data_IF_851687519569
#
_entry.id   IF_851687519569
#
_cell.length_a   1.000
_cell.length_b   1.000
_cell.length_c   1.000
_cell.angle_alpha   90.00
_cell.angle_beta   90.00
_cell.angle_gamma   90.00
#
_symmetry.space_group_name_H-M   'P 1'
#
loop_
_entity.id
_entity.type
_entity.pdbx_description
1 polymer ?
#
# COMPACT_ATOMS: atom_id res chain seq x y z
N UNK A 1 -17.30 -17.34 10.21
CA UNK A 1 -18.08 -16.26 9.22
C UNK A 1 -16.24 -16.01 8.48
N UNK A 2 -16.01 -15.72 7.03
CA UNK A 2 -14.31 -15.55 6.42
C UNK A 2 -14.69 -13.98 6.75
N UNK A 3 -14.05 -13.50 7.14
CA UNK A 3 -13.69 -11.64 6.73
C UNK A 3 -12.68 -11.08 6.04
N UNK A 4 -13.48 -11.57 4.96
CA UNK A 4 -13.11 -11.48 3.81
C UNK A 4 -13.88 -10.18 3.35
N UNK A 5 -12.65 -8.84 3.02
CA UNK A 5 -13.18 -7.95 2.53
C UNK A 5 -12.57 -7.49 0.60
N UNK A 6 -13.08 -6.84 0.31
CA UNK A 6 -12.80 -6.48 -1.23
C UNK A 6 -12.17 -4.61 -0.56
N UNK A 7 -11.26 -4.60 -1.33
CA UNK A 7 -10.07 -3.33 -1.78
C UNK A 7 -9.91 -2.85 -3.09
N UNK A 8 -10.67 -2.44 -3.83
CA UNK A 8 -10.14 -2.31 -5.11
C UNK A 8 -9.95 -0.99 -5.64
N UNK A 9 -9.22 -0.85 -6.98
CA UNK A 9 -8.52 0.77 -7.36
C UNK A 9 -10.12 1.19 -8.36
N UNK A 10 -9.44 2.50 -7.99
CA UNK A 10 -10.79 3.22 -9.58
C UNK A 10 -10.02 3.06 -10.18
N UNK A 11 -11.21 3.38 -11.19
CA UNK A 11 -10.61 3.53 -12.90
C UNK A 11 -9.95 2.09 -13.09
N UNK A 12 -9.38 2.48 -14.63
CA UNK A 12 -8.49 1.13 -15.49
C UNK A 12 -8.98 0.75 -16.45
N UNK A 13 -9.65 -0.48 -16.21
CA UNK A 13 -10.53 -0.92 -17.44
C UNK A 13 -12.14 -0.58 -16.89
N UNK A 14 -12.56 -0.14 -18.32
CA UNK A 14 -13.94 0.30 -18.90
C UNK A 14 -14.89 -0.90 -18.79
N UNK A 15 -15.90 -0.50 -18.47
CA UNK A 15 -17.03 -1.52 -19.11
C UNK A 15 -17.19 -2.51 -20.35
N UNK A 16 -16.49 -1.76 -21.21
CA UNK A 16 -16.82 -2.21 -22.70
C UNK A 16 -15.16 -2.79 -22.97
N UNK A 17 -14.42 -2.35 -21.89
CA UNK A 17 -12.90 -3.43 -21.92
C UNK A 17 -11.61 -2.42 -22.26
N UNK A 18 -12.47 -0.88 -22.70
CA UNK A 18 -11.41 0.14 -23.06
C UNK A 18 -10.62 0.34 -21.42
N UNK A 19 -9.25 1.12 -22.01
CA UNK A 19 -8.47 1.62 -20.50
C UNK A 19 -9.42 3.11 -20.07
N UNK A 20 -9.52 3.28 -19.49
CA UNK A 20 -10.09 4.33 -18.06
C UNK A 20 -9.34 4.81 -17.25
N UNK A 21 -8.88 6.11 -17.54
CA UNK A 21 -7.58 6.55 -16.87
C UNK A 21 -7.82 7.15 -15.67
N UNK A 22 -9.15 7.29 -15.54
CA UNK A 22 -10.10 8.41 -14.69
C UNK A 22 -8.89 9.76 -14.61
N UNK A 23 -9.22 10.30 -13.35
CA UNK A 23 -8.59 11.65 -13.96
C UNK A 23 -7.21 12.00 -14.09
N UNK A 24 -6.48 12.84 -14.98
CA UNK A 24 -5.16 13.00 -15.37
C UNK A 24 -5.01 14.74 -15.24
N UNK A 25 -3.43 14.61 -14.56
CA UNK A 25 -3.12 15.81 -14.31
C UNK A 25 -1.31 15.99 -14.21
N UNK A 26 -0.56 16.47 -15.50
CA UNK A 26 0.53 16.42 -15.42
C UNK A 26 1.49 15.14 -15.96
N UNK A 27 0.82 14.50 -16.58
CA UNK A 27 1.04 13.22 -16.94
C UNK A 27 0.21 12.18 -15.79
N UNK A 28 0.12 12.49 -15.02
CA UNK A 28 0.07 10.92 -13.68
C UNK A 28 -1.54 11.23 -13.79
N UNK A 29 -2.28 9.69 -14.06
CA UNK A 29 -3.56 8.86 -14.08
C UNK A 29 -4.02 9.02 -12.96
N UNK A 30 -4.84 9.18 -12.70
CA UNK A 30 -5.75 8.35 -11.66
C UNK A 30 -5.91 6.65 -11.31
N UNK A 31 -5.87 6.00 -12.18
CA UNK A 31 -5.77 5.06 -12.09
C UNK A 31 -4.28 4.35 -11.83
N UNK A 32 -2.87 4.98 -12.75
CA UNK A 32 -2.08 4.35 -11.68
C UNK A 32 -1.43 5.17 -11.08
N UNK A 33 -2.10 6.09 -9.96
CA UNK A 33 -1.76 6.99 -8.16
C UNK A 33 -3.10 5.37 -7.95
N UNK A 34 -3.73 5.33 -8.08
CA UNK A 34 -4.44 4.30 -6.85
C UNK A 34 -4.12 2.97 -7.17
N UNK A 35 -3.61 2.39 -7.95
CA UNK A 35 -2.87 1.11 -7.99
C UNK A 35 -1.84 0.99 -7.25
N UNK A 36 -1.02 2.04 -6.45
CA UNK A 36 0.13 1.68 -6.26
C UNK A 36 -0.51 1.94 -4.83
N UNK A 37 -1.53 2.89 -4.04
CA UNK A 37 -2.17 3.17 -2.69
C UNK A 37 -3.13 2.12 -2.66
N UNK A 38 -3.39 1.26 -3.40
CA UNK A 38 -3.99 0.09 -3.14
C UNK A 38 -3.49 -0.99 -2.97
N UNK A 39 -2.28 -2.02 -3.24
CA UNK A 39 -1.64 -2.09 -3.49
C UNK A 39 -0.92 -2.20 -1.88
N UNK A 40 -0.60 -1.29 -1.75
CA UNK A 40 -0.12 -0.82 -0.43
C UNK A 40 -1.02 -1.17 0.86
N UNK A 41 -2.13 -0.21 0.50
CA UNK A 41 -2.95 -1.02 2.01
C UNK A 41 -3.81 -2.23 1.62
N UNK A 42 -3.67 -3.00 0.47
CA UNK A 42 -3.75 -4.64 0.53
C UNK A 42 -2.88 -5.21 1.47
N UNK A 43 -1.75 -4.83 0.70
CA UNK A 43 -0.45 -5.41 1.78
C UNK A 43 -0.43 -5.35 3.61
N UNK A 44 -0.69 -3.62 3.89
CA UNK A 44 -0.74 -3.84 5.32
C UNK A 44 -2.17 -4.41 6.02
N UNK A 45 -3.37 -4.43 5.02
CA UNK A 45 -4.08 -5.32 5.76
C UNK A 45 -4.00 -6.59 5.77
N UNK A 46 -3.61 -7.52 4.72
CA UNK A 46 -2.91 -9.00 4.95
C UNK A 46 -1.79 -8.93 6.15
N UNK A 47 -1.02 -8.16 6.01
CA UNK A 47 -0.20 -8.25 7.31
C UNK A 47 -0.85 -8.59 8.72
N UNK A 48 -2.11 -7.10 8.88
CA UNK A 48 -2.87 -7.37 10.15
C UNK A 48 -3.71 -8.69 10.04
N UNK A 49 -3.90 -9.45 9.25
CA UNK A 49 -4.73 -10.70 9.50
C UNK A 49 -5.92 -10.52 8.81
N UNK A 50 -6.35 -10.03 7.86
CA UNK A 50 -7.38 -9.30 6.80
C UNK A 50 -7.18 -10.61 5.41
N UNK A 51 -8.34 -11.31 5.85
CA UNK A 51 -8.29 -11.31 4.02
C UNK A 51 -8.84 -10.26 3.54
N UNK A 52 -8.30 -10.18 2.10
CA UNK A 52 -8.43 -9.38 1.27
C UNK A 52 -8.40 -9.71 -0.23
N UNK A 53 -9.49 -9.43 -1.04
CA UNK A 53 -9.78 -9.69 -2.29
C UNK A 53 -9.54 -8.14 -2.82
N UNK A 54 -8.54 -8.34 -3.96
CA UNK A 54 -8.37 -6.33 -4.61
C UNK A 54 -7.38 -7.10 -6.35
N UNK A 55 -8.85 -6.20 -7.12
CA UNK A 55 -8.03 -6.24 -8.51
C UNK A 55 -6.26 -5.37 -8.40
N UNK A 56 -5.92 -4.93 -7.53
CA UNK A 56 -4.75 -4.47 -7.44
C UNK A 56 -3.76 -5.72 -7.59
N UNK A 57 -4.19 -7.05 -6.96
CA UNK A 57 -3.13 -8.01 -7.25
C UNK A 57 -2.41 -8.54 -8.52
N UNK A 58 -3.43 -8.25 -9.51
CA UNK A 58 -3.12 -8.68 -10.55
C UNK A 58 -2.35 -7.39 -11.69
N UNK A 59 -2.16 -6.36 -10.74
CA UNK A 59 -1.53 -5.12 -11.34
C UNK A 59 -2.08 -4.24 -12.35
N UNK A 60 -3.98 -4.95 -12.89
CA UNK A 60 -4.46 -4.38 -13.48
C UNK A 60 -5.73 -3.52 -12.42
N UNK A 61 -6.40 -2.47 -12.93
CA UNK A 61 -7.39 -2.42 -12.14
C UNK A 61 -8.66 -2.88 -13.11
N UNK A 62 -9.77 -3.37 -12.17
CA UNK A 62 -10.80 -4.13 -13.39
C UNK A 62 -11.80 -3.05 -13.32
N UNK A 63 -13.22 -3.67 -14.34
CA UNK A 63 -13.96 -2.87 -14.22
C UNK A 63 -15.09 -2.87 -13.11
N UNK A 64 -15.57 -1.65 -12.93
CA UNK A 64 -15.86 -1.28 -11.35
C UNK A 64 -17.48 -2.59 -11.14
N UNK A 65 -18.02 -2.78 -12.42
CA UNK A 65 -19.12 -3.76 -11.72
C UNK A 65 -18.61 -5.12 -12.12
N UNK A 66 -17.87 -5.57 -12.47
CA UNK A 66 -17.02 -7.06 -12.16
C UNK A 66 -16.65 -6.66 -10.69
N UNK A 67 -15.91 -6.09 -10.18
CA UNK A 67 -15.22 -6.10 -9.08
C UNK A 67 -16.44 -5.81 -7.58
N UNK A 68 -17.36 -4.96 -8.17
CA UNK A 68 -18.97 -5.11 -6.94
C UNK A 68 -19.28 -6.49 -7.42
N UNK A 69 -19.95 -7.08 -8.58
CA UNK A 69 -20.40 -8.51 -8.74
C UNK A 69 -19.07 -9.74 -7.94
N UNK A 70 -17.89 -9.11 -8.08
CA UNK A 70 -16.89 -10.29 -7.32
C UNK A 70 -17.21 -10.24 -5.90
N UNK A 71 -17.37 -8.75 -5.75
CA UNK A 71 -17.10 -9.03 -3.87
C UNK A 71 -18.29 -9.20 -3.15
N UNK A 72 -19.76 -9.22 -4.18
CA UNK A 72 -21.17 -9.69 -3.59
C UNK A 72 -20.94 -11.05 -3.83
N UNK A 73 -20.61 -11.92 -4.98
CA UNK A 73 -20.27 -13.22 -4.68
C UNK A 73 -19.57 -14.02 -4.11
N UNK A 74 -18.53 -13.27 -3.19
CA UNK A 74 -17.09 -14.06 -2.45
C UNK A 74 -18.35 -13.93 -0.88
N UNK A 75 -19.41 -12.76 -0.74
CA UNK A 75 -19.89 -12.14 0.41
C UNK A 75 -18.94 -11.38 1.54
N UNK A 76 -18.33 -10.38 0.96
CA UNK A 76 -17.01 -9.89 1.20
C UNK A 76 -18.40 -9.10 2.58
N UNK A 77 -17.66 -8.74 3.69
CA UNK A 77 -18.16 -8.19 5.16
C UNK A 77 -18.14 -6.58 4.78
N UNK A 78 -17.18 -6.27 3.50
CA UNK A 78 -16.79 -4.59 3.05
C UNK A 78 -15.93 -4.17 1.90
N UNK A 79 -17.03 -3.29 1.32
CA UNK A 79 -15.91 -2.80 -0.07
C UNK A 79 -15.85 -1.26 0.01
N UNK A 80 -14.68 -1.42 -0.22
CA UNK A 80 -13.59 -0.12 -0.38
C UNK A 80 -12.91 -0.02 -1.78
N UNK A 81 -13.54 1.14 -2.31
CA UNK A 81 -13.39 1.83 -3.92
C UNK A 81 -12.11 3.02 -3.56
N UNK A 82 -10.75 3.26 -4.29
CA UNK A 82 -10.34 3.98 -4.06
C UNK A 82 -9.71 4.49 -4.99
N UNK A 83 -10.17 6.15 -4.84
CA UNK A 83 -10.37 7.18 -6.31
C UNK A 83 -9.30 8.24 -5.56
N UNK A 84 -9.16 9.02 -6.37
CA UNK A 84 -8.82 10.83 -6.36
C UNK A 84 -9.49 11.78 -7.34
N UNK A 85 -9.92 12.68 -6.74
CA UNK A 85 -10.43 13.47 -7.08
C UNK A 85 -9.90 14.47 -8.53
N UNK A 86 -11.12 15.01 -9.37
CA UNK A 86 -10.48 15.58 -10.86
C UNK A 86 -9.45 16.76 -9.95
N UNK A 87 -8.60 17.58 -11.49
CA UNK A 87 -8.39 18.34 -10.85
C UNK A 87 -8.31 20.09 -10.30
N UNK A 88 -9.76 20.44 -10.41
CA UNK A 88 -10.63 21.42 -10.38
C UNK A 88 -10.81 21.01 -8.66
N UNK A 89 -10.99 19.98 -8.10
CA UNK A 89 -11.44 19.92 -6.96
C UNK A 89 -10.48 20.22 -5.81
N UNK A 90 -11.17 20.38 -4.49
CA UNK A 90 -10.55 21.26 -3.09
C UNK A 90 -9.75 20.01 -3.04
N UNK A 91 -8.50 20.56 -2.11
CA UNK A 91 -7.39 19.44 -1.30
C UNK A 91 -8.23 18.98 -0.32
N UNK A 92 -7.79 17.55 -0.10
CA UNK A 92 -8.11 16.69 1.26
C UNK A 92 -8.92 15.47 0.59
N UNK A 93 -8.87 14.40 1.71
CA UNK A 93 -9.48 13.31 1.80
C UNK A 93 -11.41 13.62 2.14
N UNK A 94 -11.15 12.63 1.54
CA UNK A 94 -13.17 12.98 1.34
C UNK A 94 -14.05 11.30 0.97
N UNK A 95 -14.36 10.45 2.04
CA UNK A 95 -15.27 9.67 2.28
C UNK A 95 -16.40 9.74 1.44
N UNK A 96 -17.01 8.59 0.56
CA UNK A 96 -18.10 8.43 0.23
C UNK A 96 -19.05 7.68 0.96
N UNK A 97 -20.21 7.71 0.91
CA UNK A 97 -21.01 6.34 1.59
C UNK A 97 -22.66 6.56 1.18
N UNK A 98 -23.27 5.80 1.10
CA UNK A 98 -24.74 5.54 1.34
C UNK A 98 -25.56 4.92 2.43
N UNK A 99 -24.68 4.03 3.00
CA UNK A 99 -25.34 3.77 4.21
C UNK A 99 -24.54 4.14 5.74
N UNK A 100 -25.43 3.93 7.07
CA UNK A 100 -25.21 4.38 8.36
C UNK A 100 -23.44 3.77 8.68
N UNK A 101 -23.50 2.52 7.91
CA UNK A 101 -21.96 1.19 8.84
C UNK A 101 -21.32 2.13 7.50
N UNK A 102 -21.33 2.52 6.31
CA UNK A 102 -20.50 3.22 5.40
C UNK A 102 -20.10 4.32 5.68
N UNK A 103 -20.96 5.14 6.62
CA UNK A 103 -20.33 6.60 7.37
C UNK A 103 -19.46 6.17 8.31
N UNK A 104 -19.80 5.30 8.84
CA UNK A 104 -18.79 4.81 10.34
C UNK A 104 -17.44 4.23 9.90
N UNK A 105 -17.60 3.67 8.77
CA UNK A 105 -16.14 3.19 7.60
C UNK A 105 -15.32 4.76 7.64
N UNK A 106 -15.94 5.46 6.54
CA UNK A 106 -15.56 6.66 6.22
C UNK A 106 -14.91 7.35 7.08
N UNK A 107 -15.56 7.55 8.28
CA UNK A 107 -14.97 8.04 9.56
C UNK A 107 -13.54 7.90 10.01
N UNK A 108 -13.53 6.28 10.01
CA UNK A 108 -12.13 5.58 10.44
C UNK A 108 -11.04 5.72 9.32
N UNK A 109 -11.41 5.81 7.99
CA UNK A 109 -10.58 6.12 6.87
C UNK A 109 -10.04 7.88 7.01
N UNK A 110 -11.61 8.34 7.38
CA UNK A 110 -10.95 10.00 7.50
C UNK A 110 -9.31 10.40 8.48
N UNK A 111 -10.09 9.88 9.68
CA UNK A 111 -9.46 10.12 11.11
C UNK A 111 -8.06 9.55 10.75
N UNK A 112 -7.50 8.18 10.40
CA UNK A 112 -6.30 7.61 10.04
C UNK A 112 -5.73 8.60 9.16
N UNK A 113 -6.25 9.01 7.82
CA UNK A 113 -5.32 9.63 6.96
C UNK A 113 -4.96 10.56 7.49
N UNK A 114 -6.28 11.78 8.08
CA UNK A 114 -5.28 13.24 8.46
C UNK A 114 -4.68 12.82 9.71
N UNK A 115 -4.71 12.33 10.28
CA UNK A 115 -3.42 11.82 11.45
C UNK A 115 -1.57 11.50 10.77
N UNK A 116 -2.04 10.22 10.08
CA UNK A 116 -1.01 10.03 9.12
C UNK A 116 -0.39 10.85 8.18
N UNK A 117 -1.17 11.67 7.42
CA UNK A 117 -0.69 12.00 6.50
C UNK A 117 -0.70 13.69 6.54
N UNK A 118 -1.25 14.08 7.56
CA UNK A 118 -1.41 15.91 8.11
C UNK A 118 -2.57 16.51 6.34
N UNK A 119 -3.20 15.46 5.81
CA UNK A 119 -4.28 16.44 5.10
C UNK A 119 -5.40 16.62 5.91
N UNK A 120 -5.77 17.31 4.65
CA UNK A 120 -7.35 18.00 4.58
C UNK A 120 -8.22 17.56 5.20
N UNK A 121 -9.02 17.28 5.25
CA UNK A 121 -10.47 17.01 5.01
C UNK A 121 -11.53 17.62 4.35
N UNK A 122 -12.15 16.80 3.55
CA UNK A 122 -14.09 17.93 2.94
C UNK A 122 -14.95 17.50 3.64
N UNK A 123 -14.85 16.84 4.69
CA UNK A 123 -15.86 15.65 5.58
C UNK A 123 -16.10 14.07 4.55
N UNK A 124 -17.10 14.01 5.27
CA UNK A 124 -17.68 12.50 5.11
C UNK A 124 -18.97 12.60 4.53
N UNK A 125 -19.19 12.31 3.04
CA UNK A 125 -20.32 12.59 2.37
C UNK A 125 -21.19 11.78 1.73
N UNK A 126 -22.55 12.10 2.26
CA UNK A 126 -23.27 11.07 1.91
C UNK A 126 -23.84 10.91 0.26
N UNK A 127 -23.91 9.90 -0.62
CA UNK A 127 -24.47 10.24 -2.01
C UNK A 127 -24.88 8.48 -2.19
N UNK A 128 -26.12 8.97 -2.96
CA UNK A 128 -27.31 7.97 -3.05
C UNK A 128 -27.18 8.15 -4.45
N UNK A 129 -26.66 8.63 -5.56
CA UNK A 129 -26.54 8.35 -6.86
C UNK A 129 -25.68 7.56 -7.55
N UNK A 130 -24.70 7.06 -6.76
CA UNK A 130 -23.13 6.51 -7.16
C UNK A 130 -23.60 5.06 -7.21
N UNK A 131 -23.27 4.16 -8.55
CA UNK A 131 -23.99 2.72 -8.92
C UNK A 131 -23.25 1.85 -7.30
N UNK A 132 -22.09 2.06 -7.81
CA UNK A 132 -20.90 1.43 -6.86
C UNK A 132 -21.11 1.16 -5.56
N UNK A 133 -21.67 1.84 -4.55
CA UNK A 133 -22.29 2.45 -3.77
C UNK A 133 -23.88 1.41 -3.44
N UNK A 134 -24.10 1.60 -4.72
CA UNK A 134 -25.54 1.36 -4.43
C UNK A 134 -25.67 -0.12 -5.04
N UNK A 135 -24.62 -1.11 -5.75
CA UNK A 135 -24.32 -2.24 -6.31
C UNK A 135 -24.18 -3.16 -5.27
N UNK A 136 -23.19 -2.87 -4.35
CA UNK A 136 -22.81 -3.36 -3.21
C UNK A 136 -23.70 -3.80 -2.07
N UNK A 137 -23.74 -5.57 -1.62
CA UNK A 137 -24.61 -6.10 -0.60
C UNK A 137 -24.22 -5.15 0.72
N UNK A 138 -22.81 -5.11 0.57
CA UNK A 138 -22.33 -5.08 2.15
C UNK A 138 -21.96 -3.72 2.75
N UNK A 139 -21.42 -3.28 3.65
CA UNK A 139 -20.96 -1.95 3.84
C UNK A 139 -19.81 -1.75 2.67
N UNK A 140 -20.50 -0.65 2.44
CA UNK A 140 -19.59 0.30 1.18
C UNK A 140 -18.49 1.73 1.62
N UNK A 141 -17.68 2.07 1.24
CA UNK A 141 -17.01 3.02 0.92
C UNK A 141 -16.14 3.55 -0.61
N UNK A 142 -16.69 4.58 -0.61
CA UNK A 142 -15.53 5.33 -2.13
C UNK A 142 -15.06 6.37 -1.13
N UNK A 143 -13.72 6.09 -1.43
CA UNK A 143 -12.68 6.98 -0.84
C UNK A 143 -11.81 8.04 -1.81
N UNK A 144 -12.04 9.11 -2.05
CA UNK A 144 -11.65 10.29 -3.04
C UNK A 144 -10.46 10.40 -1.93
N UNK A 145 -9.38 9.95 -2.25
CA UNK A 145 -7.79 10.30 -1.82
C UNK A 145 -7.39 11.46 -1.73
N UNK A 146 -8.35 12.78 -2.44
CA UNK A 146 -7.61 14.48 -2.41
C UNK A 146 -7.73 14.17 -3.91
N UNK A 147 -7.32 15.99 -4.38
CA UNK A 147 -7.48 16.22 -5.82
C UNK A 147 -6.29 15.91 -6.29
N UNK A 148 -6.41 15.22 -7.55
CA UNK A 148 -5.50 15.27 -8.47
C UNK A 148 -4.01 16.33 -8.89
N UNK A 149 -4.60 17.19 -8.92
CA UNK A 149 -3.30 18.24 -8.85
C UNK A 149 -2.91 18.96 -7.61
N UNK A 150 -4.13 18.95 -6.20
CA UNK A 150 -3.94 19.57 -5.02
C UNK A 150 -3.67 19.14 -4.13
N UNK A 151 -3.36 17.67 -4.13
CA UNK A 151 -2.43 16.36 -3.17
C UNK A 151 -1.50 15.96 -4.04
N UNK A 152 -0.96 15.97 -5.48
CA UNK A 152 -0.38 15.35 -5.91
C UNK A 152 1.12 14.74 -5.79
N UNK A 153 1.16 15.81 -4.65
CA UNK A 153 2.42 15.19 -4.42
C UNK A 153 2.59 14.05 -3.14
N UNK A 154 1.36 14.49 -2.49
CA UNK A 154 0.93 13.04 -1.43
C UNK A 154 0.80 11.85 -2.20
N UNK A 155 -0.39 11.79 -3.33
CA UNK A 155 -0.71 10.95 -3.86
C UNK A 155 0.56 10.27 -4.82
N UNK A 156 1.61 10.93 -5.40
CA UNK A 156 2.57 10.06 -6.08
C UNK A 156 3.56 10.05 -5.10
N UNK A 157 4.31 10.28 -4.37
CA UNK A 157 5.72 10.54 -3.64
C UNK A 157 5.47 9.42 -2.04
N UNK A 158 4.18 9.74 -2.05
CA UNK A 158 3.79 8.71 -0.75
C UNK A 158 2.81 7.93 -0.52
N UNK A 159 2.60 6.72 -1.56
CA UNK A 159 1.83 5.61 -1.59
C UNK A 159 1.70 5.00 -0.60
N UNK A 160 3.20 4.53 -0.22
CA UNK A 160 3.17 3.29 0.59
C UNK A 160 2.63 3.88 2.02
N UNK A 161 2.62 5.10 2.72
CA UNK A 161 2.49 5.91 4.06
C UNK A 161 0.69 6.06 3.88
N UNK A 162 0.34 6.38 2.52
CA UNK A 162 -1.22 6.51 2.06
C UNK A 162 -2.29 4.81 1.97
N UNK A 163 -1.42 3.82 1.99
CA UNK A 163 -1.90 2.85 1.85
C UNK A 163 -1.95 2.32 3.51
N UNK A 164 -0.99 2.63 3.84
CA UNK A 164 -0.78 2.24 5.53
C UNK A 164 -1.83 3.09 6.20
N UNK A 165 -2.00 3.55 5.75
CA UNK A 165 -3.14 4.84 6.64
C UNK A 165 -4.56 4.13 6.51
N UNK A 166 -5.17 4.13 5.14
CA UNK A 166 -6.03 3.50 4.58
C UNK A 166 -6.35 2.05 5.36
N UNK A 167 -5.21 1.02 5.60
CA UNK A 167 -5.49 -0.13 6.37
C UNK A 167 -5.71 0.13 7.89
N UNK A 168 -5.10 1.06 8.65
CA UNK A 168 -5.47 1.68 10.19
C UNK A 168 -6.77 1.85 9.76
N UNK A 169 -7.17 2.49 8.89
CA UNK A 169 -8.45 2.82 9.11
C UNK A 169 -9.30 1.87 8.98
N UNK A 170 -9.14 1.05 8.15
CA UNK A 170 -9.70 -0.31 8.06
C UNK A 170 -10.04 -1.16 9.10
N UNK A 171 -8.57 -0.91 9.60
CA UNK A 171 -8.37 -2.59 11.02
C UNK A 171 -9.08 -1.92 11.89
N UNK A 172 -9.33 -0.29 12.29
CA UNK A 172 -10.41 0.20 13.55
C UNK A 172 -11.66 0.37 13.08
N UNK A 173 -11.98 0.16 11.75
CA UNK A 173 -13.79 -0.04 11.51
C UNK A 173 -14.05 -1.63 11.79
N UNK A 174 -13.10 -2.49 12.03
CA UNK A 174 -13.27 -3.76 11.83
C UNK A 174 -12.94 -5.09 13.03
N UNK A 175 -12.00 -3.61 14.16
CA UNK A 175 -11.77 -3.57 15.81
C UNK A 175 -10.71 -4.94 15.78
N UNK A 176 -9.79 -4.40 14.27
CA UNK A 176 -8.76 -5.62 14.15
C UNK A 176 -6.93 -5.11 14.69
N UNK A 177 -6.52 -5.09 15.19
CA UNK A 177 -4.88 -4.75 15.05
C UNK A 177 -4.56 -4.38 14.20
N UNK A 178 -3.77 -3.21 14.27
CA UNK A 178 -3.50 -2.81 12.93
C UNK A 178 -1.69 -3.65 13.02
N UNK A 179 -1.35 -3.80 12.19
CA UNK A 179 0.40 -4.53 12.29
C UNK A 179 1.15 -4.28 11.26
N UNK A 180 2.17 -3.13 11.46
CA UNK A 180 2.88 -2.80 10.40
C UNK A 180 4.11 -3.61 9.18
N UNK A 181 3.98 -4.88 10.63
CA UNK A 181 4.74 -5.79 9.63
C UNK A 181 6.10 -5.66 10.97
N UNK A 182 7.19 -6.35 10.65
CA UNK A 182 8.66 -6.35 11.03
C UNK A 182 9.54 -5.52 9.56
N UNK A 183 10.02 -4.53 10.28
CA UNK A 183 10.79 -3.76 9.19
C UNK A 183 11.87 -5.26 8.11
N UNK A 184 11.97 -4.66 7.13
CA UNK A 184 13.06 -6.06 6.65
C UNK A 184 14.23 -6.03 7.64
N UNK A 185 14.63 -6.84 8.30
CA UNK A 185 15.62 -6.67 9.04
C UNK A 185 16.73 -6.52 7.32
N UNK A 186 17.62 -5.12 8.02
CA UNK A 186 18.94 -4.58 7.06
C UNK A 186 19.24 -6.04 6.41
N UNK A 187 19.87 -5.86 5.23
CA UNK A 187 20.38 -6.96 4.74
C UNK A 187 21.78 -7.00 5.41
N UNK A 188 22.21 -8.23 6.04
CA UNK A 188 23.66 -8.48 6.34
C UNK A 188 24.58 -7.80 5.07
N UNK A 189 25.63 -7.28 5.36
CA UNK A 189 26.59 -7.35 4.72
C UNK A 189 27.94 -7.34 5.38
N UNK A 190 28.42 -8.29 4.71
CA UNK A 190 29.90 -9.14 4.83
C UNK A 190 31.14 -8.61 4.24
N UNK A 191 31.87 -7.76 4.61
CA UNK A 191 33.35 -7.37 4.48
C UNK A 191 34.23 -8.13 4.21
N UNK A 192 35.13 -8.38 3.26
CA UNK A 192 36.03 -9.23 3.23
C UNK A 192 37.79 -7.93 3.44
N UNK A 193 38.17 -8.09 4.40
CA UNK A 193 39.44 -6.81 4.97
C UNK A 193 39.93 -7.61 5.66
N UNK A 194 41.98 -7.11 6.08
CA UNK A 194 42.64 -7.42 7.13
C UNK A 194 41.68 -7.37 8.11
N UNK A 195 41.42 -6.14 8.42
CA UNK A 195 41.18 -5.61 9.88
C UNK A 195 39.84 -4.51 9.75
N UNK A 196 38.99 -4.63 10.38
CA UNK A 196 37.58 -3.90 10.29
C UNK A 196 37.73 -2.47 9.96
N UNK A 197 38.65 -1.72 11.10
CA UNK A 197 39.56 -0.43 9.74
C UNK A 197 40.07 -0.07 8.87
N UNK A 198 40.79 -1.00 8.18
CA UNK A 198 41.67 -1.39 7.12
C UNK A 198 40.82 -0.75 5.82
N UNK A 199 39.82 -0.21 5.89
CA UNK A 199 39.15 0.19 4.56
C UNK A 199 39.51 -0.23 3.03
N UNK A 200 40.97 -0.22 3.00
CA UNK A 200 41.95 0.30 1.95
C UNK A 200 42.09 -1.29 1.42
N UNK A 201 42.13 -2.27 1.90
CA UNK A 201 42.22 -3.71 2.45
C UNK A 201 40.76 -4.51 1.34
N UNK A 202 40.11 -3.73 1.68
CA UNK A 202 38.99 -4.65 1.50
C UNK A 202 38.97 -4.97 -0.10
N UNK A 203 38.58 -6.36 -0.35
CA UNK A 203 38.30 -7.59 -1.02
C UNK A 203 37.29 -7.58 -1.85
N UNK A 204 35.94 -7.63 -1.08
CA UNK A 204 34.63 -7.80 -1.09
C UNK A 204 33.64 -7.24 -0.20
N UNK A 205 32.34 -7.05 -0.68
CA UNK A 205 31.32 -6.79 0.08
C UNK A 205 30.21 -7.54 -0.46
N UNK A 206 29.82 -8.51 0.62
CA UNK A 206 28.54 -10.24 0.33
C UNK A 206 27.62 -10.10 0.97
N UNK A 207 26.38 -9.94 0.37
CA UNK A 207 25.24 -10.26 0.84
C UNK A 207 25.12 -12.00 1.67
N UNK A 208 26.23 -12.25 1.08
CA UNK A 208 25.85 -14.27 1.77
C UNK A 208 27.20 -14.26 2.15
N UNK A 209 27.08 -14.77 3.41
CA UNK A 209 28.45 -15.26 4.41
C UNK A 209 29.37 -16.37 3.69
N UNK A 210 28.67 -16.92 3.11
CA UNK A 210 28.99 -18.54 2.29
C UNK A 210 30.28 -17.64 0.96
N UNK A 211 30.01 -16.63 0.53
CA UNK A 211 30.70 -16.10 -0.62
C UNK A 211 31.37 -14.90 -0.22
N UNK A 212 31.46 -14.50 0.86
CA UNK A 212 32.24 -13.64 1.74
C UNK A 212 33.16 -14.58 1.93
N UNK A 213 33.07 -15.98 2.79
CA UNK A 213 33.67 -16.83 3.07
C UNK A 213 35.22 -17.47 1.92
N UNK A 214 34.29 -17.72 0.93
CA UNK A 214 34.93 -18.18 0.18
C UNK A 214 36.29 -17.12 -0.87
N UNK A 215 35.70 -15.98 -0.61
CA UNK A 215 36.90 -14.60 -0.84
C UNK A 215 37.88 -14.35 0.42
N UNK A 216 37.48 -14.98 1.44
CA UNK A 216 38.48 -14.65 2.78
C UNK A 216 39.40 -15.56 2.65
N UNK A 217 38.76 -16.92 2.26
CA UNK A 217 39.47 -17.65 1.98
C UNK A 217 40.79 -17.65 1.16
N UNK A 218 40.59 -16.95 0.05
CA UNK A 218 41.52 -16.86 -1.15
C UNK A 218 43.06 -15.73 -1.26
N UNK A 219 42.52 -15.23 -0.16
CA UNK A 219 43.27 -13.43 0.49
C UNK A 219 43.49 -13.87 1.98
N UNK A 220 43.04 -15.11 2.98
CA UNK A 220 43.71 -15.01 4.11
C UNK A 220 43.05 -13.74 4.76
N UNK A 221 42.27 -13.34 4.43
CA UNK A 221 41.36 -12.53 5.14
C UNK A 221 40.59 -12.58 6.22
N UNK A 222 39.61 -11.77 7.10
CA UNK A 222 38.48 -11.50 8.20
C UNK A 222 37.63 -11.05 6.99
N UNK A 223 36.38 -12.07 7.97
CA UNK A 223 34.70 -11.25 7.33
C UNK A 223 34.33 -11.12 8.38
N UNK A 224 33.56 -9.57 8.05
CA UNK A 224 33.34 -8.63 9.08
C UNK A 224 31.81 -8.40 8.59
N UNK A 225 31.04 -8.83 9.83
CA UNK A 225 29.37 -7.66 9.07
C UNK A 225 29.42 -6.80 9.37
N UNK A 226 28.18 -6.14 9.01
CA UNK A 226 27.85 -4.71 9.22
C UNK A 226 28.02 -3.84 10.04
N UNK A 227 27.95 -4.46 11.54
CA UNK A 227 28.50 -4.18 12.68
C UNK A 227 29.84 -4.05 13.12
N UNK A 228 30.72 -4.40 11.83
CA UNK A 228 32.26 -4.64 12.22
C UNK A 228 33.01 -5.62 13.14
N UNK A 229 31.84 -6.76 13.42
CA UNK A 229 32.31 -8.03 13.93
C UNK A 229 32.76 -8.88 13.29
N UNK A 230 34.20 -9.80 13.65
CA UNK A 230 34.89 -10.99 12.80
C UNK A 230 33.63 -11.78 12.93
N UNK A 231 33.22 -12.73 11.94
CA UNK A 231 32.90 -13.16 12.18
C UNK A 231 33.24 -14.78 11.31
N UNK A 232 34.27 -14.80 10.28
CA UNK A 232 35.05 -15.59 9.91
C UNK A 232 36.47 -15.12 9.67
N UNK A 233 37.49 -16.34 9.90
CA UNK A 233 38.30 -15.80 9.46
C UNK A 233 39.37 -16.57 8.22
N UNK A 234 39.76 -15.85 7.56
CA UNK A 234 40.30 -17.22 5.86
C UNK A 234 41.67 -17.52 6.34
N UNK A 235 41.18 -19.59 5.72
CA UNK A 235 42.66 -19.99 5.85
C UNK A 235 43.81 -18.77 5.10
N UNK A 236 44.54 -19.51 5.90
CA UNK A 236 45.88 -19.28 4.89
C UNK A 236 46.28 -20.08 3.82
#
# INVERSE_FOLDING_TARGET
MSKTIAVQCGHGISTDGSWDSGCVYKGHTEAALMLKITKAAVKYLRKSGVTVISDADNGNNKNMIADVRWANNVGCKLYVSIHCDYSGAPKGVMPLYVSGSGKKLGKCLEKSIKKDLKMKSRGVQKRTDLWELNGTDMTACILETGSIKGDLATLRDHPDKYGKAIAKGICAYLGVAFKEGSKPKPKETYRVRKTWKDAKSQKGAFSSLENAKKCADKYGYSVFNSKGKAVYRGKK
#
